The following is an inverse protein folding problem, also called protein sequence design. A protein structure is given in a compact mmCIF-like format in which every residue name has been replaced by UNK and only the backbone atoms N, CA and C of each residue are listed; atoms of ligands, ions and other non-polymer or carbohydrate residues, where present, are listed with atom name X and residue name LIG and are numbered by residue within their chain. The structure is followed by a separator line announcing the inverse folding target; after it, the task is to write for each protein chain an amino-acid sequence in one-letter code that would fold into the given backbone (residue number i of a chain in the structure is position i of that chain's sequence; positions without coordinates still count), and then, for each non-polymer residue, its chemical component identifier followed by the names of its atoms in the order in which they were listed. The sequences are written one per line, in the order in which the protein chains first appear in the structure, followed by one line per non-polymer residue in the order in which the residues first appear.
data_IF_544873681666
#
_entry.id   IF_544873681666
#
_cell.length_a   1.000
_cell.length_b   1.000
_cell.length_c   1.000
_cell.angle_alpha   90.00
_cell.angle_beta   90.00
_cell.angle_gamma   90.00
#
_symmetry.space_group_name_H-M   'P 1'
#
loop_
_entity.id
_entity.type
_entity.pdbx_description
1 polymer ?
#
# COMPACT_ATOMS: atom_id res chain seq x y z
N UNK A 1 -42.98 43.87 3.54
CA UNK A 1 -42.54 43.88 4.74
C UNK A 1 -41.68 42.65 4.84
N UNK A 2 -40.20 42.53 4.21
CA UNK A 2 -39.11 43.30 4.36
C UNK A 2 -38.73 43.59 5.72
N UNK A 3 -37.89 42.53 6.48
CA UNK A 3 -36.38 43.44 6.74
C UNK A 3 -35.75 42.30 7.94
N UNK A 4 -35.20 41.12 7.27
CA UNK A 4 -34.44 40.10 7.95
C UNK A 4 -33.10 39.84 6.57
N UNK A 5 -32.66 40.62 5.53
CA UNK A 5 -31.45 40.69 4.77
C UNK A 5 -30.62 41.13 5.04
N UNK A 6 -30.53 42.12 5.75
CA UNK A 6 -29.42 43.27 5.76
C UNK A 6 -28.60 42.89 6.82
N UNK A 7 -28.61 42.03 7.62
CA UNK A 7 -27.66 41.93 9.23
C UNK A 7 -26.62 41.31 8.75
N UNK A 8 -26.24 40.09 7.76
CA UNK A 8 -25.13 39.16 7.32
C UNK A 8 -24.18 39.71 6.07
N UNK A 9 -25.18 40.20 5.41
CA UNK A 9 -24.15 40.84 4.50
C UNK A 9 -22.72 42.18 5.02
N UNK A 10 -23.57 42.87 6.02
CA UNK A 10 -22.67 43.83 6.97
C UNK A 10 -21.31 43.03 7.69
N UNK A 11 -21.51 41.79 8.29
CA UNK A 11 -20.44 41.08 9.04
C UNK A 11 -19.60 40.57 8.38
N UNK A 12 -20.15 40.19 6.80
CA UNK A 12 -18.35 39.55 6.09
C UNK A 12 -17.80 40.58 5.63
N UNK A 13 -18.56 42.00 5.05
CA UNK A 13 -17.37 43.64 4.67
C UNK A 13 -17.08 43.76 5.68
N UNK A 14 -17.30 43.60 7.08
CA UNK A 14 -16.46 43.94 8.31
C UNK A 14 -14.94 43.13 8.55
N UNK A 15 -15.35 41.87 8.60
CA UNK A 15 -14.23 40.45 8.80
C UNK A 15 -13.28 40.99 8.19
N UNK A 16 -13.98 41.09 6.07
CA UNK A 16 -12.63 41.24 5.60
C UNK A 16 -11.78 42.56 5.41
N UNK A 17 -12.29 43.35 6.17
CA UNK A 17 -11.44 44.85 5.82
C UNK A 17 -10.82 44.85 7.13
N UNK A 18 -11.33 43.93 8.61
CA UNK A 18 -10.45 43.74 9.60
C UNK A 18 -9.05 42.87 9.27
N UNK A 19 -9.03 41.31 8.71
CA UNK A 19 -8.47 40.91 7.85
C UNK A 19 -7.25 41.54 7.17
N UNK A 20 -8.06 42.86 6.36
CA UNK A 20 -7.15 43.02 5.28
C UNK A 20 -6.46 44.52 5.76
N UNK A 21 -6.64 45.01 6.95
CA UNK A 21 -5.74 45.79 8.07
C UNK A 21 -5.04 45.28 9.32
N UNK A 22 -4.86 43.79 9.78
CA UNK A 22 -4.06 43.19 9.69
C UNK A 22 -2.43 42.04 9.47
N UNK A 23 -3.34 42.37 7.79
CA UNK A 23 -2.42 41.90 6.54
C UNK A 23 -1.49 42.90 6.08
N UNK A 24 -2.09 44.22 6.29
CA UNK A 24 -1.12 45.67 6.17
C UNK A 24 -0.32 45.98 7.07
N UNK A 25 -0.54 45.45 8.51
CA UNK A 25 0.18 46.18 9.20
C UNK A 25 1.20 45.34 10.09
N UNK A 26 1.83 43.90 9.01
CA UNK A 26 3.32 42.98 9.97
C UNK A 26 4.09 42.81 9.56
N UNK A 27 4.07 42.80 7.82
CA UNK A 27 5.16 42.94 6.69
C UNK A 27 5.72 43.89 5.55
N UNK A 28 5.65 44.76 6.43
CA UNK A 28 6.41 45.67 4.95
C UNK A 28 7.73 45.32 5.00
N UNK A 29 8.42 44.49 4.27
CA UNK A 29 9.12 44.65 3.59
C UNK A 29 9.89 45.78 2.47
N UNK A 30 11.31 46.19 2.78
CA UNK A 30 11.21 47.19 1.63
C UNK A 30 11.16 46.75 0.47
N UNK A 31 10.24 47.64 -0.61
CA UNK A 31 10.23 47.60 -2.10
C UNK A 31 11.87 47.52 -2.63
N UNK A 32 12.41 46.18 -2.99
CA UNK A 32 13.38 46.42 -3.55
C UNK A 32 13.14 46.80 -4.97
N UNK A 33 13.39 47.85 -5.16
CA UNK A 33 13.82 48.87 -6.14
C UNK A 33 14.43 48.39 -7.28
N UNK A 34 14.34 46.94 -7.92
CA UNK A 34 14.82 46.11 -9.20
C UNK A 34 14.72 47.42 -10.25
N UNK A 35 15.65 48.20 -10.17
CA UNK A 35 16.09 49.12 -11.47
C UNK A 35 16.53 47.58 -12.54
N UNK A 36 16.06 47.56 -13.86
CA UNK A 36 16.31 46.60 -14.58
C UNK A 36 17.89 47.00 -15.56
N UNK A 37 18.61 45.99 -15.13
CA UNK A 37 19.53 45.84 -15.87
C UNK A 37 19.82 45.69 -17.21
N UNK A 38 20.35 45.57 -18.53
CA UNK A 38 19.95 45.21 -19.50
C UNK A 38 20.27 44.11 -19.84
N UNK A 39 19.77 43.11 -20.18
CA UNK A 39 19.81 41.85 -20.85
C UNK A 39 19.88 40.58 -20.43
N UNK A 40 19.71 40.43 -19.46
CA UNK A 40 19.43 39.21 -18.35
C UNK A 40 17.87 38.90 -18.53
N UNK A 41 17.65 37.73 -19.04
CA UNK A 41 16.08 37.15 -19.14
C UNK A 41 16.22 36.72 -17.32
N UNK A 42 15.65 37.65 -16.33
CA UNK A 42 15.60 37.19 -15.10
C UNK A 42 14.37 35.77 -14.88
N UNK A 43 14.24 34.73 -14.43
CA UNK A 43 13.44 33.69 -13.94
C UNK A 43 13.43 34.87 -12.66
N UNK A 44 11.49 34.48 -12.81
CA UNK A 44 10.88 34.69 -11.75
C UNK A 44 10.90 34.22 -10.96
N UNK A 45 10.64 34.97 -9.39
CA UNK A 45 10.88 34.20 -7.78
C UNK A 45 10.03 32.86 -7.53
N UNK A 46 8.62 32.80 -8.83
CA UNK A 46 7.92 31.61 -8.10
C UNK A 46 9.01 30.41 -9.18
N UNK A 47 9.23 30.52 -10.32
CA UNK A 47 9.94 30.01 -10.68
C UNK A 47 11.17 29.15 -10.34
N UNK A 48 12.11 30.27 -9.43
CA UNK A 48 13.07 29.97 -8.91
C UNK A 48 13.21 28.71 -8.01
N UNK A 49 11.98 29.51 -6.72
CA UNK A 49 11.21 28.45 -6.22
C UNK A 49 10.90 26.57 -6.66
N UNK A 50 10.45 26.97 -8.03
CA UNK A 50 10.01 25.59 -8.15
C UNK A 50 11.46 24.80 -8.81
N UNK A 51 12.64 25.46 -9.17
CA UNK A 51 13.61 25.09 -9.57
C UNK A 51 14.38 24.60 -8.31
N UNK A 52 14.26 24.84 -6.90
CA UNK A 52 14.48 24.54 -5.92
C UNK A 52 14.19 23.24 -5.45
N UNK A 53 12.99 23.27 -5.00
CA UNK A 53 12.03 21.90 -5.57
C UNK A 53 12.20 20.54 -6.29
N UNK A 54 13.29 21.01 -7.56
CA UNK A 54 13.48 20.01 -7.85
C UNK A 54 14.79 18.98 -7.38
N UNK A 55 15.45 19.59 -6.24
CA UNK A 55 16.47 19.06 -5.43
C UNK A 55 15.99 17.93 -4.66
N UNK A 56 14.64 17.73 -4.38
CA UNK A 56 14.24 16.77 -3.48
C UNK A 56 13.73 15.79 -4.88
N UNK A 57 14.16 15.66 -5.97
CA UNK A 57 13.88 14.38 -6.75
C UNK A 57 14.98 13.85 -6.61
N UNK A 58 15.79 14.29 -5.88
CA UNK A 58 17.06 13.05 -5.20
C UNK A 58 16.54 12.22 -4.75
N UNK A 59 15.37 12.34 -3.64
CA UNK A 59 14.62 11.15 -2.99
C UNK A 59 14.44 9.83 -3.89
N UNK A 60 14.37 10.05 -5.47
CA UNK A 60 14.33 8.71 -6.04
C UNK A 60 16.03 8.26 -6.05
N UNK A 61 17.06 8.62 -6.26
CA UNK A 61 17.84 8.18 -5.94
C UNK A 61 18.36 7.28 -5.38
N UNK A 62 18.13 8.14 -3.92
CA UNK A 62 18.20 7.81 -2.71
C UNK A 62 17.65 6.83 -2.31
N UNK A 63 16.23 6.32 -3.21
CA UNK A 63 15.66 5.08 -2.36
C UNK A 63 16.39 4.09 -3.66
N UNK A 64 16.73 4.23 -4.73
CA UNK A 64 17.50 2.69 -5.02
C UNK A 64 18.91 2.64 -4.87
N UNK A 65 19.92 3.81 -4.10
CA UNK A 65 20.90 3.56 -3.17
C UNK A 65 20.94 2.63 -1.71
N UNK A 66 19.77 2.78 -1.28
CA UNK A 66 19.24 1.91 -0.20
C UNK A 66 18.29 0.78 -0.50
N UNK A 67 18.00 0.93 -1.53
CA UNK A 67 17.67 -0.75 -2.13
C UNK A 67 19.18 -1.37 -2.76
N UNK A 68 19.92 -1.15 -3.03
CA UNK A 68 21.08 -0.92 -3.42
C UNK A 68 21.99 -1.81 -2.64
N UNK A 69 22.74 -1.22 -1.14
CA UNK A 69 23.28 -1.21 -0.15
C UNK A 69 22.22 -2.15 0.44
N UNK A 70 21.31 -2.16 0.52
CA UNK A 70 20.09 -3.24 1.28
C UNK A 70 20.88 -4.69 0.40
N UNK A 71 20.50 -4.99 -0.49
CA UNK A 71 20.97 -5.55 -1.36
C UNK A 71 22.39 -6.40 -1.42
N UNK A 72 23.17 -5.81 -1.07
CA UNK A 72 24.87 -6.21 -1.15
C UNK A 72 24.86 -6.40 0.33
N UNK A 73 23.99 -6.12 1.50
CA UNK A 73 24.51 -6.21 2.26
C UNK A 73 23.17 -7.41 3.31
N UNK A 74 22.81 -8.86 2.50
CA UNK A 74 21.45 -9.29 3.03
C UNK A 74 21.49 -10.10 4.50
N UNK A 75 23.06 -9.67 5.38
CA UNK A 75 23.02 -9.95 6.55
C UNK A 75 22.48 -8.66 7.55
N UNK A 76 22.35 -7.78 7.06
CA UNK A 76 21.98 -6.25 7.18
C UNK A 76 20.37 -6.53 7.10
N UNK A 77 19.92 -6.97 5.72
CA UNK A 77 18.46 -7.18 5.61
C UNK A 77 17.72 -8.19 6.80
N UNK A 78 18.34 -8.89 7.18
CA UNK A 78 18.02 -10.36 7.73
C UNK A 78 17.69 -9.95 8.88
N UNK A 79 19.29 -9.55 9.91
CA UNK A 79 19.59 -8.89 10.75
C UNK A 79 19.04 -8.37 11.53
N UNK A 80 18.97 -6.91 11.01
CA UNK A 80 18.71 -5.54 11.27
C UNK A 80 17.54 -5.05 11.34
N UNK A 81 17.62 -5.50 10.10
CA UNK A 81 15.72 -5.07 8.84
C UNK A 81 14.71 -6.01 9.80
N UNK A 82 14.74 -7.40 8.59
CA UNK A 82 13.66 -8.38 8.71
C UNK A 82 13.46 -9.04 9.98
N UNK A 83 14.35 -9.13 10.78
CA UNK A 83 13.67 -9.77 12.37
C UNK A 83 14.20 -8.68 13.48
N UNK A 84 15.05 -7.74 13.11
CA UNK A 84 14.84 -6.51 14.29
C UNK A 84 13.90 -5.35 13.75
N UNK A 85 13.95 -4.87 13.01
CA UNK A 85 12.97 -3.67 13.14
C UNK A 85 11.63 -3.86 12.49
N UNK A 86 11.50 -4.61 11.70
CA UNK A 86 10.39 -5.30 10.96
C UNK A 86 9.17 -5.35 11.72
N UNK A 87 9.14 -6.48 12.49
CA UNK A 87 8.22 -7.35 13.09
C UNK A 87 7.84 -6.52 13.76
N UNK A 88 8.31 -5.38 14.71
CA UNK A 88 8.06 -4.44 15.70
C UNK A 88 7.17 -3.67 14.84
N UNK A 89 8.29 -2.90 13.96
CA UNK A 89 7.22 -2.00 12.86
C UNK A 89 5.45 -2.68 12.47
N UNK A 90 5.68 -3.55 11.65
CA UNK A 90 4.57 -4.08 11.11
C UNK A 90 3.35 -4.28 12.26
N UNK A 91 3.98 -5.02 13.21
CA UNK A 91 2.38 -5.31 14.39
C UNK A 91 2.19 -4.16 15.16
N UNK A 92 2.77 -3.04 14.90
CA UNK A 92 2.35 -1.96 15.86
C UNK A 92 1.59 -0.99 14.62
N UNK A 93 2.10 -1.07 13.13
CA UNK A 93 0.39 -0.68 12.27
C UNK A 93 -0.06 -1.20 12.07
N UNK A 94 -0.16 -2.55 12.11
CA UNK A 94 -0.87 -3.85 11.14
C UNK A 94 -1.92 -4.26 12.97
N UNK A 95 -1.22 -3.29 13.83
CA UNK A 95 -2.41 -3.29 14.65
C UNK A 95 -3.38 -1.87 14.81
N UNK A 96 -2.96 -1.23 14.36
CA UNK A 96 -4.25 0.35 14.27
C UNK A 96 -5.09 0.13 13.05
N UNK A 97 -4.49 -0.70 12.22
CA UNK A 97 -5.08 -0.83 10.75
C UNK A 97 -6.12 -2.32 10.83
N UNK A 98 -5.76 -3.50 11.65
CA UNK A 98 -6.26 -4.74 11.83
C UNK A 98 -7.35 -5.00 12.23
N UNK A 99 -7.65 -3.63 13.71
CA UNK A 99 -9.03 -3.39 14.74
C UNK A 99 -10.29 -3.32 13.23
N UNK A 100 -9.80 -2.59 12.16
CA UNK A 100 -11.25 -2.12 11.17
C UNK A 100 -11.64 -3.78 10.85
N UNK A 101 -12.94 -3.46 11.02
CA UNK A 101 -13.80 -4.71 9.81
C UNK A 101 -13.57 -4.76 8.19
N UNK A 102 -13.17 -3.52 8.11
CA UNK A 102 -12.83 -3.09 6.71
C UNK A 102 -11.25 -2.75 6.05
N UNK A 103 -10.85 -2.81 4.80
CA UNK A 103 -9.62 -2.85 4.35
C UNK A 103 -9.70 -0.82 4.19
N UNK A 104 -8.95 -0.43 5.06
CA UNK A 104 -8.63 1.35 4.89
C UNK A 104 -7.71 1.49 3.82
N UNK A 105 -6.51 -0.01 3.47
CA UNK A 105 -6.17 1.02 2.12
C UNK A 105 -6.71 0.61 0.62
N UNK A 106 -7.73 0.12 0.70
CA UNK A 106 -9.05 0.10 -0.39
C UNK A 106 -9.43 1.63 0.02
N UNK A 107 -9.43 2.38 0.58
CA UNK A 107 -10.63 3.59 1.04
C UNK A 107 -9.41 4.69 0.49
N UNK A 108 -8.46 4.53 1.26
CA UNK A 108 -7.07 5.36 0.72
C UNK A 108 -7.20 5.22 -0.97
N UNK A 109 -6.60 4.24 -1.71
CA UNK A 109 -7.34 4.48 -3.14
C UNK A 109 -8.28 4.76 -3.51
N UNK A 110 -9.04 4.72 -3.15
CA UNK A 110 -10.63 5.45 -3.27
C UNK A 110 -10.33 6.80 -2.95
N UNK A 111 -9.97 7.35 -2.67
CA UNK A 111 -9.51 8.69 -1.81
C UNK A 111 -8.61 9.43 -3.14
N UNK A 112 -7.64 8.31 -2.95
CA UNK A 112 -6.51 8.80 -4.08
C UNK A 112 -6.90 9.68 -5.82
N UNK A 113 -7.87 8.29 -6.32
CA UNK A 113 -8.53 8.34 -7.52
C UNK A 113 -9.50 9.37 -7.35
N UNK A 114 -10.22 9.69 -6.55
CA UNK A 114 -11.25 10.66 -6.68
C UNK A 114 -10.36 12.09 -6.52
N UNK A 115 -9.23 12.12 -5.61
CA UNK A 115 -8.62 13.31 -5.46
C UNK A 115 -7.63 13.66 -7.40
N UNK A 116 -7.36 12.31 -7.56
CA UNK A 116 -6.45 12.65 -8.66
C UNK A 116 -8.02 12.97 -10.21
N UNK A 117 -9.04 12.06 -10.26
CA UNK A 117 -9.77 12.58 -11.29
C UNK A 117 -10.57 14.39 -10.85
N UNK A 118 -10.90 14.80 -9.42
CA UNK A 118 -11.01 16.05 -9.58
C UNK A 118 -10.00 16.62 -9.90
N UNK A 119 -8.55 16.91 -9.82
CA UNK A 119 -7.09 17.35 -9.90
C UNK A 119 -7.71 17.25 -11.58
N UNK A 120 -7.63 16.39 -12.33
CA UNK A 120 -7.43 16.38 -13.78
C UNK A 120 -8.73 17.31 -14.03
N UNK A 121 -10.31 17.05 -14.09
CA UNK A 121 -11.13 17.94 -14.34
C UNK A 121 -10.94 19.36 -14.21
N UNK A 122 -10.19 20.02 -12.98
CA UNK A 122 -10.10 21.32 -12.68
C UNK A 122 -9.13 21.76 -13.51
N UNK A 123 -8.38 20.68 -13.92
CA UNK A 123 -7.34 21.20 -14.63
C UNK A 123 -7.90 21.48 -16.61
N UNK A 124 -8.35 20.84 -16.73
CA UNK A 124 -9.13 20.29 -18.32
C UNK A 124 -9.98 22.02 -18.17
N UNK A 125 -10.94 22.02 -16.91
CA UNK A 125 -11.70 22.95 -17.09
C UNK A 125 -10.75 24.57 -17.17
N UNK A 126 -9.62 24.52 -16.73
CA UNK A 126 -8.95 25.51 -16.39
C UNK A 126 -7.95 25.77 -17.93
N UNK A 127 -7.44 24.52 -18.50
CA UNK A 127 -7.37 24.89 -19.73
C UNK A 127 -7.97 25.27 -21.24
N UNK A 128 -9.52 24.96 -21.16
CA UNK A 128 -10.39 25.03 -22.14
C UNK A 128 -11.25 26.79 -21.65
N UNK A 129 -11.13 26.98 -20.80
CA UNK A 129 -11.47 28.20 -20.07
C UNK A 129 -10.09 29.21 -19.62
N UNK A 130 -9.16 29.03 -20.97
CA UNK A 130 -7.75 29.53 -21.31
C UNK A 130 -7.12 30.52 -20.04
N UNK A 131 -7.36 29.45 -18.33
CA UNK A 131 -7.06 30.08 -17.42
C UNK A 131 -5.63 29.56 -16.57
N UNK A 132 -5.15 27.96 -17.54
CA UNK A 132 -4.16 27.65 -17.00
C UNK A 132 -3.21 27.95 -17.28
N UNK A 133 -2.37 28.76 -16.12
CA UNK A 133 -0.91 29.40 -15.70
C UNK A 133 0.01 28.05 -15.52
N UNK A 134 1.11 27.69 -16.46
CA UNK A 134 2.12 27.01 -17.13
C UNK A 134 2.77 26.69 -15.75
N UNK A 135 2.76 27.48 -15.03
CA UNK A 135 3.51 27.40 -13.57
C UNK A 135 2.70 26.32 -12.47
N UNK A 136 1.80 26.65 -12.57
CA UNK A 136 0.43 25.94 -11.51
C UNK A 136 0.43 24.57 -11.68
N UNK A 137 0.68 24.10 -13.16
CA UNK A 137 0.69 22.95 -13.51
C UNK A 137 1.47 22.45 -13.37
N UNK A 138 3.09 23.01 -13.52
CA UNK A 138 4.92 22.50 -13.38
C UNK A 138 4.67 22.17 -11.32
N UNK A 139 3.81 23.38 -11.35
CA UNK A 139 4.32 23.40 -9.46
C UNK A 139 3.17 22.10 -8.57
N UNK A 140 2.11 21.72 -9.48
CA UNK A 140 1.55 20.43 -9.01
C UNK A 140 2.28 19.17 -9.18
N UNK A 141 2.60 18.97 -10.90
CA UNK A 141 3.31 17.81 -11.13
C UNK A 141 4.61 17.76 -10.29
N UNK A 142 5.57 19.04 -10.15
CA UNK A 142 6.57 18.90 -9.25
C UNK A 142 6.04 17.91 -7.28
N UNK A 143 4.91 18.61 -6.93
CA UNK A 143 4.06 17.96 -5.95
C UNK A 143 3.77 16.44 -5.93
N UNK A 144 3.59 16.08 -7.52
CA UNK A 144 3.09 14.77 -7.29
C UNK A 144 4.10 13.64 -7.53
N UNK A 145 5.55 14.12 -7.97
CA UNK A 145 6.69 13.48 -8.10
C UNK A 145 7.26 13.43 -6.70
N UNK A 146 7.31 14.83 -6.21
CA UNK A 146 7.66 14.70 -4.77
C UNK A 146 7.32 13.59 -3.74
N UNK A 147 5.56 13.60 -3.91
CA UNK A 147 4.96 12.30 -2.98
C UNK A 147 5.65 11.20 -3.57
N UNK A 148 5.25 10.78 -4.45
CA UNK A 148 6.26 8.93 -5.14
C UNK A 148 7.35 9.46 -5.02
N UNK A 149 8.33 10.45 -4.91
CA UNK A 149 9.43 10.27 -4.09
C UNK A 149 9.83 9.47 -2.74
N UNK A 150 8.67 10.39 -2.05
CA UNK A 150 8.52 10.42 -0.80
C UNK A 150 7.76 8.27 -0.16
N UNK A 151 6.90 8.61 -0.88
CA UNK A 151 6.07 7.14 -0.87
C UNK A 151 7.11 5.74 -1.49
N UNK A 152 8.19 6.27 -2.43
CA UNK A 152 8.82 5.11 -2.69
C UNK A 152 9.91 4.83 -1.49
N UNK A 153 10.13 5.59 -1.33
CA UNK A 153 11.64 5.47 0.08
C UNK A 153 10.70 5.45 1.31
N UNK A 154 9.52 5.48 1.70
CA UNK A 154 8.57 4.85 2.76
C UNK A 154 8.32 3.59 2.28
N UNK A 155 7.92 2.88 1.24
CA UNK A 155 7.88 1.35 0.76
C UNK A 155 9.17 0.81 1.14
N UNK A 156 10.76 1.40 0.95
CA UNK A 156 11.68 0.30 1.40
C UNK A 156 11.65 0.55 2.91
N UNK A 157 11.56 1.59 3.67
CA UNK A 157 11.63 1.75 5.13
C UNK A 157 10.50 0.55 5.82
N UNK A 158 9.27 0.83 5.00
CA UNK A 158 8.27 -0.23 5.84
C UNK A 158 8.56 -1.70 5.69
N UNK A 159 8.97 -2.14 4.59
CA UNK A 159 8.33 -3.14 3.89
C UNK A 159 9.73 -3.83 2.73
N UNK A 160 10.20 -2.90 1.90
CA UNK A 160 11.16 -3.22 0.59
C UNK A 160 12.28 -3.59 0.62
N UNK A 161 12.48 -3.61 2.08
CA UNK A 161 14.15 -4.06 2.46
C UNK A 161 14.43 -5.69 2.86
N UNK A 162 13.08 -5.68 3.17
CA UNK A 162 12.61 -7.65 3.06
C UNK A 162 12.86 -8.18 1.43
N UNK A 163 12.90 -7.62 0.56
CA UNK A 163 13.38 -8.04 -0.43
C UNK A 163 15.10 -8.62 -0.98
N UNK A 164 15.40 -8.07 0.32
CA UNK A 164 17.63 -7.98 0.70
C UNK A 164 17.66 -9.57 1.33
N UNK A 165 16.87 -9.82 1.99
CA UNK A 165 16.75 -11.25 2.90
C UNK A 165 16.74 -12.16 2.65
N UNK A 166 17.37 -13.59 3.12
CA UNK A 166 17.58 -14.60 2.86
C UNK A 166 16.48 -15.31 2.32
N UNK A 167 16.74 -16.39 1.26
CA UNK A 167 15.41 -17.18 1.03
C UNK A 167 14.37 -17.64 2.07
N UNK A 168 13.15 -18.11 1.94
CA UNK A 168 12.13 -19.19 2.66
C UNK A 168 13.50 -20.25 2.77
N UNK A 169 13.56 -20.78 1.71
CA UNK A 169 14.60 -22.14 1.42
C UNK A 169 16.31 -21.55 2.29
N UNK A 170 16.50 -20.75 2.06
CA UNK A 170 17.91 -20.64 3.22
C UNK A 170 17.52 -20.56 4.47
N UNK A 171 16.38 -20.07 4.44
CA UNK A 171 16.03 -19.20 6.53
C UNK A 171 15.26 -21.08 7.21
N UNK A 172 14.80 -21.86 6.18
CA UNK A 172 14.15 -23.14 6.69
C UNK A 172 15.15 -24.33 6.20
N UNK A 173 16.76 -23.84 5.70
CA UNK A 173 17.59 -25.25 5.70
C UNK A 173 16.87 -26.02 4.46
N UNK A 174 16.21 -25.92 3.51
CA UNK A 174 15.24 -26.81 2.75
C UNK A 174 16.72 -27.04 1.63
N UNK A 175 16.82 -28.35 1.12
CA UNK A 175 17.40 -28.58 0.08
C UNK A 175 16.63 -28.27 -1.08
N UNK A 176 16.97 -26.76 -2.35
CA UNK A 176 16.33 -26.96 -3.08
C UNK A 176 16.92 -27.21 -4.39
N UNK A 177 16.43 -28.78 -4.98
CA UNK A 177 17.11 -29.55 -6.24
C UNK A 177 16.10 -29.27 -7.01
N UNK A 178 16.56 -29.55 -8.12
CA UNK A 178 15.88 -30.34 -9.43
C UNK A 178 15.02 -31.40 -9.52
N UNK A 179 13.77 -31.91 -9.48
CA UNK A 179 13.06 -33.00 -9.43
C UNK A 179 13.14 -33.48 -10.68
N UNK A 180 12.76 -34.66 -10.74
CA UNK A 180 12.66 -35.41 -11.36
C UNK A 180 11.16 -35.22 -12.42
N UNK A 181 10.64 -35.09 -13.32
CA UNK A 181 9.29 -34.53 -13.97
C UNK A 181 8.24 -35.92 -13.41
N UNK A 182 8.74 -36.94 -12.68
CA UNK A 182 7.56 -38.19 -12.25
C UNK A 182 7.31 -37.84 -10.94
N UNK A 183 8.30 -36.86 -10.10
CA UNK A 183 8.23 -36.78 -8.71
C UNK A 183 7.14 -35.72 -8.53
N UNK A 184 7.12 -34.71 -9.31
CA UNK A 184 5.78 -33.72 -9.79
C UNK A 184 4.31 -34.19 -9.79
N UNK A 185 4.55 -34.91 -11.29
CA UNK A 185 3.13 -35.96 -11.67
C UNK A 185 2.26 -36.78 -10.45
N UNK A 186 3.73 -37.55 -9.55
CA UNK A 186 3.37 -38.28 -8.29
C UNK A 186 2.62 -37.44 -7.26
N UNK A 187 3.25 -36.17 -7.23
CA UNK A 187 2.81 -35.43 -6.12
C UNK A 187 1.88 -34.81 -6.39
N UNK A 188 1.41 -34.23 -7.65
CA UNK A 188 0.22 -33.65 -8.58
C UNK A 188 -1.35 -35.03 -7.96
N UNK A 189 -0.83 -36.17 -8.23
CA UNK A 189 -1.52 -37.71 -8.20
C UNK A 189 -1.87 -37.54 -6.40
N UNK A 190 -0.92 -37.45 -5.70
CA UNK A 190 -1.04 -37.65 -4.29
C UNK A 190 -2.25 -35.93 -3.78
N UNK A 191 -1.56 -35.05 -4.50
CA UNK A 191 -2.89 -34.04 -3.57
C UNK A 191 -4.01 -33.90 -4.38
N UNK A 192 -4.22 -34.23 -5.46
CA UNK A 192 -5.36 -35.07 -6.03
C UNK A 192 -6.32 -35.80 -5.51
N UNK A 193 -6.02 -36.74 -5.26
CA UNK A 193 -6.76 -37.83 -4.34
C UNK A 193 -6.80 -37.03 -2.80
N UNK A 194 -5.81 -36.74 -2.06
CA UNK A 194 -6.14 -35.63 -0.93
C UNK A 194 -7.56 -34.47 -0.82
N UNK A 195 -7.40 -33.86 -2.03
CA UNK A 195 -8.14 -33.05 -2.50
C UNK A 195 -9.96 -33.58 -2.25
N UNK A 196 -9.70 -34.82 -3.45
CA UNK A 196 -10.88 -35.01 -3.47
C UNK A 196 -11.47 -35.97 -2.05
N UNK A 197 -10.35 -36.34 -1.48
CA UNK A 197 -11.03 -36.91 -0.34
C UNK A 197 -11.80 -35.58 1.07
N UNK A 198 -10.82 -34.59 1.07
CA UNK A 198 -11.21 -33.31 1.71
C UNK A 198 -12.73 -33.23 1.50
N UNK A 199 -13.08 -33.30 -0.24
CA UNK A 199 -13.74 -32.59 -1.02
C UNK A 199 -15.37 -33.23 -0.10
N UNK A 200 -14.95 -34.36 -0.23
CA UNK A 200 -16.73 -34.98 0.62
C UNK A 200 -16.95 -34.56 1.94
N UNK A 201 -16.19 -33.74 2.38
CA UNK A 201 -16.01 -33.48 3.96
C UNK A 201 -16.68 -32.01 4.14
N UNK A 202 -17.24 -31.30 2.95
CA UNK A 202 -17.03 -29.58 2.79
C UNK A 202 -18.99 -29.64 2.22
N UNK A 203 -18.79 -28.50 2.96
CA UNK A 203 -20.65 -28.63 2.56
C UNK A 203 -20.64 -27.71 0.96
N UNK A 204 -21.87 -28.33 0.30
CA UNK A 204 -22.30 -27.49 -0.73
C UNK A 204 -23.62 -26.96 -0.58
N UNK A 205 -23.70 -26.00 -1.90
CA UNK A 205 -24.85 -25.16 -2.20
C UNK A 205 -25.74 -26.05 -3.39
N UNK A 206 -26.77 -25.47 -3.11
CA UNK A 206 -27.68 -26.41 -4.14
C UNK A 206 -27.63 -26.89 -5.63
N UNK A 207 -26.22 -26.24 -6.02
CA UNK A 207 -25.62 -26.34 -7.78
C UNK A 207 -24.63 -27.85 -7.09
N UNK A 208 -24.48 -27.80 -6.06
CA UNK A 208 -23.23 -28.88 -5.77
C UNK A 208 -21.85 -28.02 -5.60
N UNK A 209 -21.69 -26.54 -5.32
CA UNK A 209 -20.56 -25.86 -5.00
C UNK A 209 -20.18 -25.64 -3.86
N UNK A 210 -18.96 -26.19 -4.18
CA UNK A 210 -18.50 -25.47 -2.25
C UNK A 210 -18.12 -23.98 -1.94
N UNK A 211 -19.00 -24.01 -0.78
CA UNK A 211 -18.59 -22.79 0.20
C UNK A 211 -18.15 -22.90 1.25
N UNK A 212 -17.92 -21.78 2.10
CA UNK A 212 -17.57 -21.46 3.16
C UNK A 212 -18.80 -20.70 4.18
N UNK A 213 -19.48 -22.03 5.59
CA UNK A 213 -20.66 -21.77 6.20
C UNK A 213 -20.56 -20.51 6.81
N UNK A 214 -19.21 -19.82 7.24
CA UNK A 214 -19.18 -18.65 7.65
C UNK A 214 -18.92 -17.63 6.84
N UNK A 215 -19.03 -17.95 5.78
CA UNK A 215 -18.42 -17.04 4.64
C UNK A 215 -17.01 -16.19 4.19
N UNK A 216 -16.87 -16.00 3.33
CA UNK A 216 -15.44 -15.19 3.28
C UNK A 216 -14.80 -14.54 4.40
N UNK A 217 -15.75 -13.71 5.50
CA UNK A 217 -15.34 -13.05 6.25
C UNK A 217 -14.78 -13.69 7.58
N UNK A 218 -15.64 -15.20 7.23
CA UNK A 218 -15.39 -16.13 8.51
C UNK A 218 -13.75 -16.89 8.65
N UNK A 219 -13.94 -16.71 7.22
CA UNK A 219 -12.68 -18.16 6.64
C UNK A 219 -11.36 -17.35 6.92
N UNK A 220 -10.74 -15.82 6.17
CA UNK A 220 -10.07 -15.10 6.42
C UNK A 220 -9.82 -15.13 8.11
N UNK A 221 -10.28 -14.99 9.24
CA UNK A 221 -10.76 -14.77 9.90
C UNK A 221 -9.61 -15.21 10.93
N UNK A 222 -10.03 -16.88 10.16
CA UNK A 222 -8.83 -18.09 10.50
C UNK A 222 -7.63 -18.47 10.02
N UNK A 223 -6.95 -17.35 9.30
CA UNK A 223 -5.67 -17.38 8.64
C UNK A 223 -4.59 -16.97 10.15
N UNK A 224 -4.96 -16.08 10.77
CA UNK A 224 -3.93 -16.12 12.07
C UNK A 224 -3.91 -16.90 12.65
N UNK A 225 -4.85 -17.81 12.86
CA UNK A 225 -4.80 -19.00 14.27
C UNK A 225 -4.01 -20.01 13.24
N UNK A 226 -4.32 -20.30 12.00
CA UNK A 226 -3.42 -21.46 11.11
C UNK A 226 -1.77 -20.61 10.97
N UNK A 227 -1.17 -19.73 10.88
CA UNK A 227 0.16 -19.13 11.01
C UNK A 227 0.55 -19.31 12.62
N UNK A 228 -0.43 -19.21 13.47
CA UNK A 228 0.40 -19.43 14.90
C UNK A 228 0.54 -20.54 15.18
N UNK A 229 -0.26 -21.79 14.39
CA UNK A 229 -0.31 -23.20 14.68
C UNK A 229 1.11 -23.34 13.96
N UNK A 230 1.17 -22.99 12.78
CA UNK A 230 2.56 -23.20 11.44
C UNK A 230 3.84 -22.61 12.34
N UNK A 231 4.09 -21.51 13.39
CA UNK A 231 5.04 -21.13 13.85
C UNK A 231 5.14 -21.68 15.04
N UNK A 232 4.63 -22.89 15.72
CA UNK A 232 5.25 -24.05 16.38
C UNK A 232 6.13 -24.80 16.21
N UNK A 233 6.04 -25.08 14.53
CA UNK A 233 7.04 -26.23 14.14
C UNK A 233 8.23 -25.33 13.26
N UNK A 234 7.84 -24.04 12.84
CA UNK A 234 8.72 -23.30 12.14
C UNK A 234 8.62 -21.74 13.17
N UNK A 235 9.65 -21.95 13.99
CA UNK A 235 9.50 -20.35 15.25
C UNK A 235 10.00 -19.15 14.26
N UNK A 236 10.81 -18.96 12.95
CA UNK A 236 10.54 -18.05 12.42
C UNK A 236 9.80 -17.07 11.71
N UNK A 237 8.63 -17.56 11.35
CA UNK A 237 7.29 -16.96 11.62
C UNK A 237 6.42 -17.07 12.68
N UNK A 238 6.99 -17.31 13.70
CA UNK A 238 6.27 -16.81 15.09
C UNK A 238 6.85 -15.02 14.63
N UNK A 239 5.27 -14.10 16.11
CA UNK A 239 5.40 -12.65 15.95
C UNK A 239 4.32 -12.52 17.35
N UNK A 240 5.31 -11.48 17.95
CA UNK A 240 5.24 -11.61 19.01
C UNK A 240 3.38 -10.88 19.42
N UNK A 241 3.20 -10.09 18.09
CA UNK A 241 1.59 -9.66 18.33
C UNK A 241 1.14 -10.18 16.80
N UNK A 242 -0.11 -10.81 17.24
CA UNK A 242 -0.70 -12.23 16.70
C UNK A 242 -1.33 -11.31 14.88
N UNK A 243 -0.73 -11.75 13.86
CA UNK A 243 -0.98 -11.31 12.63
C UNK A 243 -2.43 -10.99 12.03
N UNK A 244 -2.92 -9.65 11.63
CA UNK A 244 -3.96 -9.26 11.47
C UNK A 244 -4.99 -10.47 10.48
N UNK A 245 -6.10 -10.18 10.68
CA UNK A 245 -6.83 -11.36 9.75
C UNK A 245 -6.98 -10.52 8.11
N UNK A 246 -6.87 -11.04 6.97
CA UNK A 246 -7.18 -10.14 5.92
C UNK A 246 -7.93 -9.92 5.44
N UNK A 247 -8.43 -9.11 5.00
CA UNK A 247 -9.74 -8.58 4.65
C UNK A 247 -10.00 -8.81 3.46
N UNK A 248 -11.55 -8.58 3.19
CA UNK A 248 -12.15 -8.59 1.97
C UNK A 248 -12.37 -7.39 1.35
N UNK A 249 -11.99 -7.22 -0.34
CA UNK A 249 -12.18 -6.12 -0.34
C UNK A 249 -13.44 -5.97 -1.41
N UNK A 250 -13.99 -4.44 -1.11
CA UNK A 250 -15.31 -4.06 -1.53
C UNK A 250 -15.57 -4.31 -3.15
N UNK A 251 -14.50 -3.68 -4.08
CA UNK A 251 -13.70 -3.77 -5.65
C UNK A 251 -13.33 -5.55 -5.46
N UNK A 252 -13.46 -5.96 -5.34
CA UNK A 252 -13.32 -7.58 -5.83
C UNK A 252 -13.92 -8.31 -6.99
N UNK A 253 -14.94 -7.78 -7.48
CA UNK A 253 -14.50 -7.93 -8.77
C UNK A 253 -13.87 -7.14 -9.87
N UNK A 254 -13.79 -5.80 -9.37
CA UNK A 254 -12.75 -5.20 -10.48
C UNK A 254 -11.16 -5.96 -10.33
N UNK A 255 -11.03 -6.49 -9.27
CA UNK A 255 -9.72 -7.23 -9.12
C UNK A 255 -9.56 -8.46 -9.37
N UNK A 256 -10.70 -9.61 -9.64
CA UNK A 256 -11.23 -10.41 -10.81
C UNK A 256 -10.97 -9.98 -12.64
N UNK A 257 -11.55 -8.87 -13.09
CA UNK A 257 -11.11 -8.62 -13.89
C UNK A 257 -9.83 -7.71 -14.50
N UNK A 258 -8.68 -7.33 -13.44
CA UNK A 258 -7.29 -7.18 -13.45
C UNK A 258 -6.65 -8.29 -13.15
N UNK A 259 -7.04 -9.92 -13.00
CA UNK A 259 -6.21 -10.87 -12.76
C UNK A 259 -5.52 -10.89 -11.46
N UNK A 260 -6.38 -10.12 -10.20
CA UNK A 260 -5.65 -9.66 -8.96
C UNK A 260 -6.34 -11.30 -8.02
N UNK A 261 -5.99 -12.02 -7.31
CA UNK A 261 -6.18 -12.50 -6.41
C UNK A 261 -5.95 -12.14 -4.65
N UNK A 262 -4.75 -11.13 -4.60
CA UNK A 262 -4.51 -10.26 -3.49
C UNK A 262 -3.61 -9.47 -3.45
N UNK A 263 -3.97 -8.22 -2.54
CA UNK A 263 -2.75 -7.17 -2.48
C UNK A 263 -2.25 -6.74 -1.22
N UNK A 264 -1.32 -7.34 -0.47
CA UNK A 264 -0.81 -6.76 0.70
C UNK A 264 -0.44 -5.02 0.13
N UNK A 265 -0.85 -4.38 1.33
CA UNK A 265 -0.26 -2.98 0.84
C UNK A 265 0.19 -2.93 2.14
N UNK A 266 2.02 -2.32 1.88
CA UNK A 266 2.65 -2.15 3.27
C UNK A 266 2.38 -0.70 3.94
N UNK A 267 1.90 0.22 3.38
CA UNK A 267 1.40 1.21 3.63
C UNK A 267 0.59 1.35 5.21
N UNK A 268 -0.22 0.46 5.02
CA UNK A 268 -1.12 0.00 6.16
C UNK A 268 -1.15 -1.31 6.67
N UNK A 269 -0.04 -1.85 6.16
CA UNK A 269 0.18 -3.45 7.02
C UNK A 269 -1.17 -4.38 6.51
N UNK A 270 -1.78 -4.60 5.69
CA UNK A 270 -2.96 -4.86 4.93
C UNK A 270 -3.12 -5.41 4.34
N UNK A 271 -3.25 -6.99 4.31
CA UNK A 271 -3.25 -8.22 2.95
C UNK A 271 -4.81 -7.83 3.15
N UNK A 272 -5.17 -7.90 1.52
CA UNK A 272 -6.60 -7.30 1.13
C UNK A 272 -6.66 -8.47 -0.12
N UNK A 273 -7.79 -9.22 0.17
CA UNK A 273 -8.69 -10.17 -0.43
C UNK A 273 -9.26 -10.23 -1.43
N UNK A 274 -8.88 -10.60 -2.93
CA UNK A 274 -10.30 -10.71 -3.74
C UNK A 274 -11.09 -11.47 -3.33
N UNK A 275 -12.46 -11.20 -2.84
CA UNK A 275 -13.50 -12.74 -3.14
C UNK A 275 -14.44 -12.69 -3.29
N UNK A 276 -14.54 -12.01 -4.60
CA UNK A 276 -14.67 -12.67 -6.00
C UNK A 276 -14.19 -13.58 -7.36
N UNK A 277 -13.83 -14.62 -6.35
CA UNK A 277 -13.23 -16.07 -6.99
C UNK A 277 -13.33 -17.33 -6.51
N UNK A 278 -13.58 -18.64 -6.49
CA UNK A 278 -14.03 -19.24 -6.59
C UNK A 278 -13.52 -19.80 -4.79
N UNK A 279 -14.55 -19.64 -3.84
CA UNK A 279 -14.05 -20.28 -2.80
C UNK A 279 -13.05 -20.40 -1.90
N UNK A 280 -12.52 -21.65 -2.24
CA UNK A 280 -11.69 -22.57 -2.29
C UNK A 280 -10.22 -21.78 -2.30
N UNK A 281 -10.53 -20.60 -3.67
CA UNK A 281 -8.88 -19.78 -3.48
C UNK A 281 -8.68 -18.61 -2.62
N UNK A 282 -10.18 -18.63 -1.97
CA UNK A 282 -9.91 -17.12 -0.70
C UNK A 282 -8.91 -16.87 0.43
N UNK A 283 -9.07 -18.76 0.77
CA UNK A 283 -8.49 -19.05 2.02
C UNK A 283 -6.88 -18.93 1.37
N UNK A 284 -6.55 -19.59 0.47
CA UNK A 284 -5.04 -19.79 0.12
C UNK A 284 -4.80 -18.26 -0.23
N UNK A 285 -5.33 -16.99 -1.31
CA UNK A 285 -5.08 -15.95 -0.95
C UNK A 285 -4.99 -15.22 -0.16
N UNK A 286 -5.62 -15.13 0.74
CA UNK A 286 -5.82 -14.28 2.27
C UNK A 286 -3.97 -14.76 3.14
N UNK A 287 -4.11 -16.34 2.84
CA UNK A 287 -2.86 -16.76 3.76
C UNK A 287 -1.51 -16.17 2.27
N UNK A 288 -2.03 -15.86 1.59
CA UNK A 288 -0.59 -15.69 0.62
C UNK A 288 -0.19 -14.30 1.29
N UNK A 289 -1.75 -13.18 1.01
CA UNK A 289 -1.11 -11.81 1.47
C UNK A 289 -0.28 -11.58 3.22
N UNK A 290 -1.41 -12.64 3.76
CA UNK A 290 -0.32 -12.80 5.21
C UNK A 290 0.94 -13.30 5.42
N UNK A 291 1.57 -14.11 3.91
CA UNK A 291 2.77 -14.18 4.34
C UNK A 291 3.70 -12.76 3.99
N UNK A 292 2.97 -11.95 2.76
CA UNK A 292 3.76 -10.57 2.57
C UNK A 292 3.67 -10.11 4.00
N UNK A 293 2.81 -10.03 4.61
CA UNK A 293 2.84 -9.30 6.20
C UNK A 293 3.75 -10.13 7.33
N UNK A 294 4.17 -11.33 7.14
CA UNK A 294 4.95 -11.74 7.42
C UNK A 294 6.91 -11.76 6.85
N UNK A 295 6.73 -10.32 5.52
CA UNK A 295 8.15 -9.95 5.10
C UNK A 295 8.87 -11.23 4.27
N UNK A 296 8.02 -12.31 3.73
CA UNK A 296 8.22 -12.73 2.49
C UNK A 296 7.56 -12.33 1.26
N UNK A 297 8.87 -11.98 0.25
CA UNK A 297 8.52 -10.91 -0.54
C UNK A 297 8.15 -11.70 -1.69
N UNK A 298 8.72 -13.06 -2.07
CA UNK A 298 9.55 -14.00 -3.71
C UNK A 298 7.60 -14.14 -3.71
N UNK A 299 7.10 -14.08 -4.28
CA UNK A 299 5.98 -14.98 -4.95
C UNK A 299 5.71 -16.44 -4.73
N UNK A 300 6.38 -16.98 -5.43
CA UNK A 300 6.83 -18.23 -5.15
C UNK A 300 7.17 -18.77 -3.52
N UNK A 301 7.80 -18.00 -3.23
CA UNK A 301 8.27 -18.54 -1.50
C UNK A 301 7.01 -18.12 -0.25
N UNK A 302 6.35 -17.24 -0.65
CA UNK A 302 4.40 -16.70 -0.35
C UNK A 302 3.74 -18.00 -0.61
N UNK A 303 3.55 -18.23 -1.71
CA UNK A 303 2.55 -19.45 -2.03
C UNK A 303 3.03 -20.67 -1.39
N UNK A 304 4.42 -20.74 -1.42
CA UNK A 304 4.55 -21.83 -0.54
C UNK A 304 4.61 -22.29 1.14
N UNK A 305 4.64 -20.92 1.58
CA UNK A 305 4.23 -20.37 3.12
C UNK A 305 3.00 -19.95 2.95
N UNK A 306 2.28 -19.73 2.25
CA UNK A 306 0.57 -20.19 2.51
C UNK A 306 -0.05 -21.50 2.28
N UNK A 307 0.69 -21.70 1.15
CA UNK A 307 0.12 -23.38 1.53
C UNK A 307 0.09 -24.19 2.69
N UNK A 308 1.42 -24.25 3.16
CA UNK A 308 1.66 -24.74 4.87
C UNK A 308 1.12 -24.26 5.22
N UNK A 309 0.96 -22.55 5.79
CA UNK A 309 -0.37 -22.86 6.26
C UNK A 309 -1.76 -23.03 6.58
N UNK A 310 -2.17 -23.04 5.06
CA UNK A 310 -3.48 -23.72 4.73
C UNK A 310 -3.38 -25.56 5.37
N UNK A 311 -1.84 -26.32 5.48
CA UNK A 311 -2.29 -27.23 6.00
C UNK A 311 -1.87 -27.38 8.06
N UNK A 312 -2.10 -26.00 8.52
CA UNK A 312 -2.10 -25.85 10.00
C UNK A 312 -3.21 -25.34 10.43
N UNK A 313 -4.45 -25.01 9.69
CA UNK A 313 -5.77 -24.13 9.59
C UNK A 313 -6.85 -25.15 10.01
#
# INVERSE_FOLDING_TARGET
MSYAGSNIVWGYAMLEKEIRELEGGLLSFPHEDTQPLPGGRRISAVWKKQLLRLLFLLLYPLAFLLRDLAAANPDWAEQAFAQGFYPGFSSAVGSVFGWMPFSFSEFLVYALLILLGVWIIRTIISAVKKKLRLVNLVRTLITFALIGGVGMNLFYVMWGFNYSRYSVAYTLNLNVEEQPPQALADLCVLLAKQANALRAQQAEDEHGTFFYEEGNSGILKKIPGAYAALAQDYPQFARSIAIPAPKPVLASEMMSYAGISGIYIPFTEEANVNVHQPPLLVAFAGAHESAHFLGVCREDEANFISYLACLYS
#
